data_IF_122710513149
#
_entry.id   IF_122710513149
#
_cell.length_a   1.000
_cell.length_b   1.000
_cell.length_c   1.000
_cell.angle_alpha   90.00
_cell.angle_beta   90.00
_cell.angle_gamma   90.00
#
_symmetry.space_group_name_H-M   'P 1'
#
loop_
_entity.id
_entity.type
_entity.pdbx_description
1 polymer ?
#
# COMPACT_ATOMS: atom_id res chain seq x y z
N UNK A 1 9.40 -18.09 -21.80
CA UNK A 1 8.71 -16.92 -21.17
C UNK A 1 7.00 -16.89 -21.30
N UNK A 2 6.28 -17.39 -19.95
CA UNK A 2 4.64 -17.33 -20.56
C UNK A 2 4.17 -16.30 -20.33
N UNK A 3 3.95 -16.02 -21.78
CA UNK A 3 2.53 -15.02 -21.74
C UNK A 3 1.33 -14.50 -20.65
N UNK A 4 1.77 -14.50 -19.91
CA UNK A 4 -0.08 -14.38 -18.96
C UNK A 4 -0.71 -13.52 -19.65
N UNK A 5 -1.96 -14.16 -20.41
CA UNK A 5 -2.99 -14.16 -21.25
C UNK A 5 -3.65 -13.06 -20.08
N UNK A 6 -3.34 -12.41 -20.33
CA UNK A 6 -4.55 -10.90 -19.96
C UNK A 6 -5.86 -11.01 -20.92
N UNK A 7 -7.06 -11.68 -19.50
CA UNK A 7 -8.30 -11.23 -20.79
C UNK A 7 -8.66 -10.39 -20.70
N UNK A 8 -8.30 -9.73 -21.76
CA UNK A 8 -8.86 -8.42 -22.71
C UNK A 8 -10.53 -8.12 -22.35
N UNK A 9 -11.07 -9.22 -22.44
CA UNK A 9 -12.38 -9.51 -21.85
C UNK A 9 -13.22 -8.47 -20.81
N UNK A 10 -12.33 -9.57 -19.76
CA UNK A 10 -12.51 -9.21 -18.67
C UNK A 10 -12.08 -7.73 -18.03
N UNK A 11 -11.37 -7.78 -18.65
CA UNK A 11 -10.41 -5.92 -18.29
C UNK A 11 -11.50 -5.14 -18.80
N UNK A 12 -12.11 -5.23 -20.05
CA UNK A 12 -13.38 -4.36 -20.91
C UNK A 12 -14.72 -4.17 -19.50
N UNK A 13 -14.42 -5.69 -19.66
CA UNK A 13 -16.08 -5.62 -19.04
C UNK A 13 -16.14 -5.16 -17.94
N UNK A 14 -14.68 -4.96 -16.77
CA UNK A 14 -14.29 -4.38 -15.47
C UNK A 14 -14.10 -2.72 -15.77
N UNK A 15 -13.62 -2.03 -16.81
CA UNK A 15 -13.80 -0.64 -17.41
C UNK A 15 -15.60 -0.42 -17.61
N UNK A 16 -16.06 -0.97 -18.13
CA UNK A 16 -17.57 -1.31 -18.37
C UNK A 16 -18.48 -1.09 -17.34
N UNK A 17 -18.17 -2.10 -16.53
CA UNK A 17 -18.94 -2.08 -15.08
C UNK A 17 -18.37 -0.72 -14.35
N UNK A 18 -17.38 -0.40 -14.20
CA UNK A 18 -16.97 0.56 -13.47
C UNK A 18 -17.41 2.15 -13.99
N UNK A 19 -17.45 2.47 -15.22
CA UNK A 19 -17.95 3.79 -15.92
C UNK A 19 -19.57 3.59 -15.61
N UNK A 20 -20.37 2.32 -15.81
CA UNK A 20 -21.54 2.15 -15.14
C UNK A 20 -21.74 2.66 -13.86
N UNK A 21 -20.98 1.88 -12.88
CA UNK A 21 -21.23 2.17 -11.33
C UNK A 21 -21.15 3.67 -11.29
N UNK A 22 -19.98 4.36 -11.93
CA UNK A 22 -20.32 5.84 -11.55
C UNK A 22 -21.07 6.59 -12.51
N UNK A 23 -21.54 6.30 -12.97
CA UNK A 23 -23.21 7.08 -13.89
C UNK A 23 -24.37 6.78 -12.92
N UNK A 24 -24.27 5.87 -12.17
CA UNK A 24 -25.54 5.51 -11.21
C UNK A 24 -24.76 6.85 -9.99
N UNK A 25 -23.68 6.67 -9.42
CA UNK A 25 -23.52 7.53 -8.20
C UNK A 25 -23.54 9.19 -8.56
N UNK A 26 -23.19 9.64 -9.91
CA UNK A 26 -23.49 10.78 -10.44
C UNK A 26 -24.45 11.39 -10.99
N UNK A 27 -25.95 10.76 -11.34
CA UNK A 27 -26.79 11.01 -12.24
C UNK A 27 -26.07 11.28 -13.14
N UNK A 28 -25.31 11.33 -13.87
CA UNK A 28 -24.88 12.04 -15.00
C UNK A 28 -24.91 11.17 -16.29
N UNK A 29 -25.69 11.29 -17.29
CA UNK A 29 -25.95 10.39 -18.35
C UNK A 29 -24.79 9.73 -19.23
N UNK A 30 -23.91 11.18 -18.87
CA UNK A 30 -22.97 10.82 -20.02
C UNK A 30 -21.73 9.89 -20.37
N UNK A 31 -21.69 9.38 -19.19
CA UNK A 31 -20.84 8.01 -18.61
C UNK A 31 -21.72 6.88 -19.25
N UNK A 32 -22.97 6.91 -19.44
CA UNK A 32 -23.59 6.05 -19.24
C UNK A 32 -23.65 5.53 -21.36
N UNK A 33 -23.76 6.79 -21.83
CA UNK A 33 -23.42 7.17 -23.21
C UNK A 33 -21.98 6.53 -23.44
N UNK A 34 -20.59 6.67 -22.70
CA UNK A 34 -19.54 6.80 -23.01
C UNK A 34 -19.34 4.94 -22.47
N UNK A 35 -20.04 4.36 -21.83
CA UNK A 35 -19.81 2.85 -21.10
C UNK A 35 -20.33 1.92 -22.44
N UNK A 36 -21.59 2.40 -22.72
CA UNK A 36 -22.52 1.41 -24.17
C UNK A 36 -21.28 1.77 -25.64
N UNK A 37 -20.90 2.87 -25.57
CA UNK A 37 -20.38 2.96 -26.92
C UNK A 37 -18.64 2.15 -26.67
N UNK A 38 -17.96 2.30 -25.71
CA UNK A 38 -17.11 1.43 -25.17
C UNK A 38 -16.67 -0.05 -25.15
N UNK A 39 -18.31 -0.53 -24.55
CA UNK A 39 -18.65 -1.85 -24.74
C UNK A 39 -18.93 -2.33 -26.42
N UNK A 40 -19.82 -1.66 -26.93
CA UNK A 40 -20.20 -2.07 -28.47
C UNK A 40 -18.71 -1.72 -29.08
N UNK A 41 -17.93 -1.56 -28.87
CA UNK A 41 -16.74 -1.01 -29.93
C UNK A 41 -16.00 -2.34 -29.70
N UNK A 42 -16.34 -2.43 -28.08
CA UNK A 42 -15.14 -3.72 -27.89
C UNK A 42 -16.16 -4.77 -28.31
N UNK A 43 -17.23 -5.55 -28.79
CA UNK A 43 -17.66 -6.51 -28.92
C UNK A 43 -17.22 -6.48 -30.75
N UNK A 44 -16.90 -5.43 -31.69
CA UNK A 44 -17.10 -5.55 -32.96
C UNK A 44 -15.39 -5.88 -33.34
N UNK A 45 -14.70 -5.17 -32.56
CA UNK A 45 -13.08 -5.42 -32.80
C UNK A 45 -12.30 -5.66 -31.80
N UNK A 46 -11.78 -7.42 -31.60
CA UNK A 46 -10.89 -7.66 -30.75
C UNK A 46 -9.12 -6.63 -30.54
N UNK A 47 -8.92 -6.18 -31.73
CA UNK A 47 -7.63 -5.44 -32.17
C UNK A 47 -7.80 -3.87 -31.28
N UNK A 48 -9.18 -3.23 -31.11
CA UNK A 48 -9.75 -2.27 -30.14
C UNK A 48 -9.58 -2.70 -29.16
N UNK A 49 -9.87 -3.70 -28.61
CA UNK A 49 -9.79 -3.96 -27.12
C UNK A 49 -8.96 -3.93 -26.60
N UNK A 50 -7.32 -4.54 -27.29
CA UNK A 50 -6.48 -5.06 -26.83
C UNK A 50 -5.64 -3.18 -27.03
N UNK A 51 -5.99 -2.33 -27.51
CA UNK A 51 -5.43 -1.19 -27.62
C UNK A 51 -5.68 -0.22 -25.93
N UNK A 52 -7.02 -0.32 -25.97
CA UNK A 52 -8.19 0.35 -24.69
C UNK A 52 -7.52 -0.68 -23.60
N UNK A 53 -7.29 -1.68 -23.30
CA UNK A 53 -6.88 -2.55 -22.49
C UNK A 53 -5.25 -2.16 -22.08
N UNK A 54 -4.07 -2.15 -23.36
CA UNK A 54 -2.93 -1.50 -23.29
C UNK A 54 -2.94 -0.18 -22.52
N UNK A 55 -4.31 1.10 -23.21
CA UNK A 55 -4.28 2.28 -22.02
C UNK A 55 -4.55 2.24 -21.07
N UNK A 56 -5.26 1.36 -20.75
CA UNK A 56 -5.93 0.73 -19.12
C UNK A 56 -4.75 0.35 -18.17
N UNK A 57 -3.52 -0.13 -18.70
CA UNK A 57 -2.81 -0.98 -17.93
C UNK A 57 -2.05 -0.17 -17.60
N UNK A 58 -1.51 0.54 -18.72
CA UNK A 58 -0.74 1.97 -18.54
C UNK A 58 -0.57 2.20 -17.53
N UNK A 59 -2.35 2.81 -17.63
CA UNK A 59 -2.48 4.05 -16.34
C UNK A 59 -2.90 2.97 -15.18
N UNK A 60 -3.11 1.71 -15.14
CA UNK A 60 -2.66 1.14 -13.60
C UNK A 60 -1.64 0.87 -13.42
N UNK A 61 -0.16 0.78 -14.09
CA UNK A 61 0.65 0.87 -13.98
C UNK A 61 1.41 2.18 -13.44
N UNK A 62 1.48 3.05 -13.77
CA UNK A 62 1.57 4.66 -13.47
C UNK A 62 0.39 5.02 -11.96
N UNK A 63 -0.49 4.40 -11.48
CA UNK A 63 -0.77 4.14 -10.19
C UNK A 63 -0.29 3.42 -9.67
N UNK A 64 0.18 1.94 -9.74
CA UNK A 64 0.47 1.46 -9.13
C UNK A 64 1.88 1.64 -8.26
N UNK A 65 2.51 2.76 -8.95
CA UNK A 65 3.63 3.73 -8.50
C UNK A 65 3.62 4.31 -7.35
N UNK A 66 2.61 5.20 -7.48
CA UNK A 66 1.96 6.19 -6.63
C UNK A 66 0.86 5.64 -5.10
N UNK A 67 0.59 4.29 -5.73
CA UNK A 67 -0.77 4.05 -4.14
C UNK A 67 0.36 3.54 -3.28
N UNK A 68 1.30 2.55 -3.99
CA UNK A 68 2.10 2.39 -2.56
C UNK A 68 2.76 3.43 -1.31
N UNK A 69 3.21 4.72 -2.10
CA UNK A 69 4.49 5.12 -1.53
C UNK A 69 2.96 6.64 -0.37
N UNK A 70 1.82 6.39 -0.80
CA UNK A 70 0.26 6.87 -0.34
C UNK A 70 -0.02 5.83 0.75
N UNK A 71 -0.08 4.36 0.94
CA UNK A 71 -0.34 3.78 1.37
C UNK A 71 0.89 3.64 2.60
N UNK A 72 1.72 3.46 2.37
CA UNK A 72 2.98 3.72 3.63
C UNK A 72 3.02 4.96 4.21
N UNK A 73 3.01 6.10 3.50
CA UNK A 73 2.83 7.56 4.05
C UNK A 73 1.18 7.59 4.99
N UNK A 74 0.36 7.28 4.58
CA UNK A 74 -0.75 6.93 5.54
C UNK A 74 -0.49 5.92 6.43
N UNK A 75 0.18 4.75 6.57
CA UNK A 75 0.53 4.07 7.40
C UNK A 75 1.17 4.48 8.77
N UNK A 76 2.67 5.25 8.47
CA UNK A 76 3.62 5.99 9.01
C UNK A 76 2.40 6.92 9.67
N UNK A 77 1.64 7.66 9.02
CA UNK A 77 1.44 8.67 10.02
C UNK A 77 0.29 8.09 10.75
N UNK A 78 -0.76 7.35 10.60
CA UNK A 78 -1.77 6.95 11.13
C UNK A 78 -1.53 5.79 12.61
N UNK A 79 -0.56 5.52 12.55
CA UNK A 79 -0.49 3.94 13.16
C UNK A 79 0.82 3.61 13.61
N UNK A 80 2.19 4.27 12.79
CA UNK A 80 3.31 4.75 13.41
C UNK A 80 3.77 5.98 14.32
N UNK A 81 3.15 6.70 13.73
CA UNK A 81 3.20 7.92 14.09
C UNK A 81 3.10 8.24 15.41
N UNK A 82 1.51 7.70 16.17
CA UNK A 82 1.01 7.59 17.06
C UNK A 82 1.55 6.84 17.99
N UNK A 83 2.35 5.53 17.77
CA UNK A 83 2.46 4.46 18.48
C UNK A 83 4.01 5.17 19.00
N UNK A 84 4.89 5.88 18.38
CA UNK A 84 6.00 6.57 18.81
C UNK A 84 5.87 7.56 19.79
N UNK A 85 4.92 8.12 19.84
CA UNK A 85 4.63 9.37 20.71
C UNK A 85 4.21 8.83 22.23
N UNK A 86 3.11 7.43 21.77
CA UNK A 86 3.03 6.44 23.15
C UNK A 86 4.27 6.00 23.71
N UNK A 87 5.11 5.33 23.01
CA UNK A 87 6.25 4.97 23.20
C UNK A 87 7.00 6.07 23.96
N UNK A 88 6.99 7.20 23.34
CA UNK A 88 8.20 8.24 24.18
C UNK A 88 7.84 8.76 25.31
N UNK A 89 6.25 8.89 25.91
CA UNK A 89 5.47 8.94 27.09
C UNK A 89 5.85 8.00 27.91
N UNK A 90 6.12 6.50 27.84
CA UNK A 90 6.82 5.64 28.56
C UNK A 90 7.85 5.21 28.79
N UNK A 91 8.69 5.52 27.72
CA UNK A 91 10.49 5.43 27.79
C UNK A 91 10.90 6.58 27.68
N UNK A 92 11.21 7.59 28.54
CA UNK A 92 11.61 9.13 28.45
C UNK A 92 13.16 9.02 27.70
N UNK A 93 14.34 8.07 27.83
CA UNK A 93 15.68 7.56 26.95
C UNK A 93 16.00 6.04 26.83
N UNK A 94 15.13 5.08 25.97
CA UNK A 94 16.03 4.01 26.15
C UNK A 94 17.20 3.91 25.64
N UNK A 95 17.73 4.44 24.67
CA UNK A 95 18.89 4.39 24.29
C UNK A 95 19.97 5.34 24.95
N UNK A 96 19.59 6.14 25.80
CA UNK A 96 20.84 6.67 26.51
C UNK A 96 21.73 7.56 25.91
N UNK A 97 21.01 8.27 24.88
CA UNK A 97 21.28 9.03 23.90
C UNK A 97 22.00 10.25 24.33
N UNK A 98 21.59 11.05 25.53
CA UNK A 98 21.92 12.04 26.14
C UNK A 98 22.87 11.96 27.25
N UNK A 99 24.14 12.69 27.87
CA UNK A 99 24.99 12.89 28.53
C UNK A 99 24.84 13.14 29.71
N UNK A 100 23.74 12.36 30.71
CA UNK A 100 22.73 13.40 31.61
C UNK A 100 24.70 12.59 32.86
N UNK A 101 24.91 11.78 32.80
CA UNK A 101 25.58 11.10 33.46
C UNK A 101 27.22 11.38 33.31
N UNK A 102 27.87 11.25 34.43
CA UNK A 102 29.66 11.47 34.58
C UNK A 102 30.05 9.98 33.65
N UNK A 103 29.55 9.11 34.01
CA UNK A 103 30.14 7.49 32.98
C UNK A 103 28.77 7.43 32.26
N UNK A 104 29.42 6.64 31.19
CA UNK A 104 28.49 5.44 30.61
C UNK A 104 28.49 4.43 31.38
N UNK A 105 29.33 3.74 32.31
CA UNK A 105 29.78 2.66 33.20
C UNK A 105 28.16 2.41 34.14
N UNK A 106 27.45 1.39 34.62
CA UNK A 106 26.59 1.07 35.21
C UNK A 106 26.91 0.44 36.24
N UNK A 107 27.27 1.02 37.40
CA UNK A 107 27.47 0.32 38.53
C UNK A 107 26.12 -0.81 38.65
N UNK A 108 26.67 -2.22 38.37
CA UNK A 108 25.86 -3.61 38.38
C UNK A 108 26.13 -4.48 40.14
N UNK A 109 25.42 -4.33 40.85
CA UNK A 109 25.76 -5.04 42.10
C UNK A 109 24.90 -6.16 42.02
N UNK A 110 25.04 -7.38 41.57
CA UNK A 110 24.21 -8.62 41.25
C UNK A 110 25.11 -9.70 42.05
N UNK A 111 23.86 -10.24 43.13
CA UNK A 111 24.07 -11.29 43.86
C UNK A 111 23.91 -12.86 42.68
N UNK A 112 25.33 -13.14 42.43
CA UNK A 112 25.72 -14.69 41.53
C UNK A 112 24.95 -15.76 42.35
N UNK A 113 23.90 -15.84 41.20
CA UNK A 113 23.08 -17.14 41.49
C UNK A 113 23.48 -18.41 40.41
N UNK A 114 23.30 -19.88 41.11
CA UNK A 114 23.89 -20.64 40.69
C UNK A 114 23.59 -20.93 38.68
N UNK A 115 21.98 -20.54 38.91
CA UNK A 115 21.42 -20.52 37.74
C UNK A 115 22.20 -19.48 36.51
N UNK A 116 22.80 -18.51 37.18
CA UNK A 116 23.52 -17.75 35.83
C UNK A 116 24.65 -18.27 35.52
N UNK A 117 25.32 -19.40 35.78
CA UNK A 117 26.22 -19.95 35.24
C UNK A 117 25.88 -21.42 34.27
N UNK A 118 24.22 -21.32 33.97
CA UNK A 118 23.75 -22.74 33.45
C UNK A 118 24.16 -22.37 31.03
N UNK A 119 23.79 -21.23 31.01
CA UNK A 119 24.22 -20.16 29.88
C UNK A 119 25.04 -19.13 30.15
N UNK A 120 26.56 -19.26 30.04
CA UNK A 120 27.78 -18.68 30.09
C UNK A 120 27.64 -17.80 28.61
N UNK A 121 27.05 -18.19 27.76
CA UNK A 121 27.45 -17.37 26.11
C UNK A 121 26.50 -17.00 26.05
#
# INVERSE_FOLDING_TARGET
>A
MKKLKANTDKSILTIVVGLTLISILSEVNEFLYAAVIIGGVSLVSVSLSKWIEKLWMCLANVLSYIIPNIILTLLFYLVLTPLAYLSRLGNKNPLQLKNTEGSMFKDRITEFQPTDFDKMW
#
